data_IF_019558430090
#
_entry.id   IF_019558430090
#
_cell.length_a   1.000
_cell.length_b   1.000
_cell.length_c   1.000
_cell.angle_alpha   90.00
_cell.angle_beta   90.00
_cell.angle_gamma   90.00
#
_symmetry.space_group_name_H-M   'P 1'
#
loop_
_entity.id
_entity.type
_entity.pdbx_description
1 polymer ?
#
# COMPACT_ATOMS: atom_id res chain seq x y z
N UNK A 1 -1.13 -7.89 7.33
CA UNK A 1 -1.61 -7.59 6.01
C UNK A 1 -2.32 -8.63 5.09
N UNK A 2 -1.99 -9.57 4.40
CA UNK A 2 -3.16 -10.28 3.68
C UNK A 2 -4.38 -10.51 4.02
N UNK A 3 -4.51 -10.93 5.45
CA UNK A 3 -5.75 -11.49 5.93
C UNK A 3 -6.63 -10.53 6.37
N UNK A 4 -6.38 -9.35 6.33
CA UNK A 4 -6.64 -7.47 6.45
C UNK A 4 -7.07 -7.05 5.25
N UNK A 5 -6.43 -7.54 3.66
CA UNK A 5 -6.61 -6.91 2.74
C UNK A 5 -7.81 -8.31 2.24
N UNK A 6 -7.81 -8.73 2.45
CA UNK A 6 -8.98 -10.23 1.81
C UNK A 6 -9.83 -10.07 2.65
N UNK A 7 -10.16 -9.65 3.87
CA UNK A 7 -11.34 -9.53 4.79
C UNK A 7 -11.85 -7.81 4.24
N UNK A 8 -10.92 -6.58 3.85
CA UNK A 8 -11.62 -5.34 3.13
C UNK A 8 -12.27 -5.75 1.76
N UNK A 9 -11.56 -6.50 1.01
CA UNK A 9 -12.17 -6.89 -0.60
C UNK A 9 -13.29 -7.26 0.07
N UNK A 10 -13.69 -8.52 0.67
CA UNK A 10 -15.15 -9.12 0.73
C UNK A 10 -16.16 -7.99 1.64
N UNK A 11 -16.05 -7.37 2.41
CA UNK A 11 -16.56 -6.10 3.39
C UNK A 11 -17.40 -5.36 2.12
N UNK A 12 -16.94 -4.72 1.00
CA UNK A 12 -17.48 -4.37 -0.07
C UNK A 12 -17.51 -3.05 0.19
N UNK A 13 -16.58 -2.32 1.64
CA UNK A 13 -16.41 -0.82 1.88
C UNK A 13 -15.77 -0.50 0.68
N UNK A 14 -15.49 1.00 0.70
CA UNK A 14 -14.87 1.90 -0.20
C UNK A 14 -13.05 2.14 0.15
N UNK A 15 -13.05 2.23 1.71
CA UNK A 15 -11.49 2.59 1.88
C UNK A 15 -11.20 1.45 2.83
N UNK A 16 -10.09 1.07 2.94
CA UNK A 16 -9.31 -0.01 3.70
C UNK A 16 -7.99 1.16 4.20
N UNK A 17 -8.17 1.15 5.32
CA UNK A 17 -6.90 1.83 6.08
C UNK A 17 -6.41 0.87 7.58
N UNK A 18 -5.09 1.13 7.08
CA UNK A 18 -4.34 -0.02 7.58
C UNK A 18 -3.33 0.84 9.33
N UNK A 19 -3.72 0.26 10.24
CA UNK A 19 -2.83 0.70 11.43
C UNK A 19 -2.05 -0.05 12.50
N UNK A 20 -1.06 0.03 13.09
CA UNK A 20 -1.01 -1.11 13.92
C UNK A 20 -1.06 -0.70 15.39
N UNK A 21 -1.11 -1.63 16.67
CA UNK A 21 -2.43 -1.79 17.54
C UNK A 21 -1.73 -1.04 18.59
N UNK A 22 -0.15 -0.26 18.48
CA UNK A 22 0.04 1.14 18.69
C UNK A 22 -0.67 2.38 18.42
N UNK A 23 -1.46 2.35 17.25
CA UNK A 23 -1.87 3.39 16.70
C UNK A 23 -2.86 4.48 17.35
N UNK A 24 -3.31 5.72 17.58
CA UNK A 24 -4.36 6.75 17.80
C UNK A 24 -4.90 6.84 16.88
N UNK A 25 -6.08 6.32 16.28
CA UNK A 25 -6.80 6.98 15.24
C UNK A 25 -7.94 8.28 15.29
N UNK A 26 -8.00 9.58 14.81
CA UNK A 26 -9.09 10.35 15.21
C UNK A 26 -9.64 10.09 13.70
N UNK A 27 -10.99 9.20 13.74
CA UNK A 27 -12.18 9.02 12.52
C UNK A 27 -12.48 10.20 11.81
N UNK A 28 -13.05 11.42 12.54
CA UNK A 28 -13.25 12.90 12.06
C UNK A 28 -12.28 13.41 11.04
N UNK A 29 -10.93 13.46 11.46
CA UNK A 29 -9.65 14.02 10.71
C UNK A 29 -9.38 12.87 9.29
N UNK A 30 -10.17 11.59 9.90
CA UNK A 30 -9.51 10.95 8.80
C UNK A 30 -10.47 10.73 7.63
N UNK A 31 -12.08 10.89 7.94
CA UNK A 31 -12.87 10.83 6.93
C UNK A 31 -13.00 12.12 6.46
N UNK A 32 -12.65 13.63 6.72
CA UNK A 32 -12.50 14.44 6.30
C UNK A 32 -11.55 14.80 4.93
N UNK A 33 -10.19 13.91 5.09
CA UNK A 33 -9.06 13.64 4.32
C UNK A 33 -9.41 12.80 3.20
N UNK A 34 -10.42 11.96 3.53
CA UNK A 34 -10.75 10.48 2.59
C UNK A 34 -11.59 11.58 1.44
N UNK A 35 -12.37 11.76 2.05
CA UNK A 35 -13.48 12.83 1.37
C UNK A 35 -12.80 13.93 0.34
N UNK A 36 -12.02 14.16 0.35
CA UNK A 36 -11.16 15.54 -0.69
C UNK A 36 -10.68 14.39 -1.85
N UNK A 37 -10.45 13.29 -1.81
CA UNK A 37 -10.38 12.62 -2.99
C UNK A 37 -11.35 12.52 -3.89
N UNK A 38 -11.14 12.38 -5.15
CA UNK A 38 -11.88 12.35 -6.57
C UNK A 38 -12.20 11.04 -6.57
N UNK A 39 -13.38 10.52 -6.44
CA UNK A 39 -13.69 9.02 -6.28
C UNK A 39 -13.75 8.31 -7.83
N UNK A 40 -13.18 8.95 -8.92
CA UNK A 40 -12.94 8.26 -9.77
C UNK A 40 -11.41 7.62 -10.22
N UNK A 41 -10.65 8.11 -9.24
CA UNK A 41 -8.56 7.98 -8.69
C UNK A 41 -8.81 6.79 -8.47
N UNK A 42 -7.52 5.78 -8.52
CA UNK A 42 -6.67 5.49 -7.59
C UNK A 42 -6.29 6.04 -6.74
N UNK A 43 -6.38 5.73 -5.53
CA UNK A 43 -5.71 6.46 -4.43
C UNK A 43 -5.03 5.29 -3.31
N UNK A 44 -3.68 6.03 -2.79
CA UNK A 44 -2.78 5.47 -1.89
C UNK A 44 -2.50 6.45 -1.00
N UNK A 45 -2.53 6.87 0.30
CA UNK A 45 -2.30 7.96 1.04
C UNK A 45 -1.49 7.27 2.09
N UNK A 46 -0.64 8.00 2.87
CA UNK A 46 -0.06 8.12 4.19
C UNK A 46 1.42 8.60 3.93
N UNK A 47 1.84 8.65 5.30
CA UNK A 47 3.92 9.24 5.57
C UNK A 47 4.72 8.43 4.59
N UNK A 48 5.50 9.30 3.96
CA UNK A 48 6.67 8.32 3.17
C UNK A 48 7.56 8.10 4.06
N UNK A 49 7.92 6.66 4.25
CA UNK A 49 8.65 6.02 5.59
C UNK A 49 10.14 6.83 5.25
N UNK A 50 10.62 7.27 3.87
CA UNK A 50 12.00 7.85 3.90
C UNK A 50 11.80 9.13 3.37
N UNK A 51 12.97 9.98 2.94
CA UNK A 51 13.07 11.45 2.16
C UNK A 51 13.51 10.57 0.59
N UNK A 52 13.78 9.95 0.10
CA UNK A 52 13.92 9.22 -0.95
C UNK A 52 13.35 7.79 -1.59
N UNK A 53 12.59 7.54 -2.64
CA UNK A 53 12.33 6.48 -2.84
C UNK A 53 13.26 4.98 -2.06
N UNK A 54 12.39 3.85 -1.73
CA UNK A 54 13.69 2.85 -1.70
C UNK A 54 14.05 2.10 -2.68
N UNK A 55 14.90 1.45 -2.64
CA UNK A 55 16.20 0.59 -4.26
C UNK A 55 15.51 -0.93 -3.57
N UNK A 56 15.01 -1.58 -4.65
CA UNK A 56 14.74 -3.03 -4.23
C UNK A 56 15.48 -3.36 -5.25
N UNK A 57 15.82 -4.58 -5.31
CA UNK A 57 16.01 -6.40 -6.09
C UNK A 57 15.07 -7.03 -6.45
N UNK A 58 14.44 -6.78 -7.26
CA UNK A 58 13.23 -7.62 -7.99
C UNK A 58 13.90 -9.24 -8.81
N UNK A 59 13.80 -9.89 -8.34
CA UNK A 59 14.52 -10.84 -9.32
C UNK A 59 13.51 -11.33 -10.30
N UNK A 60 14.31 -12.14 -11.72
CA UNK A 60 13.58 -11.56 -12.96
C UNK A 60 13.82 -13.48 -13.70
N UNK A 61 12.78 -13.58 -14.32
CA UNK A 61 13.26 -15.11 -15.30
C UNK A 61 14.37 -15.17 -15.72
N UNK A 62 15.60 -15.95 -16.23
CA UNK A 62 16.72 -16.35 -16.28
C UNK A 62 18.04 -15.86 -15.95
N UNK A 63 17.75 -16.07 -14.10
CA UNK A 63 18.75 -15.16 -13.21
C UNK A 63 18.69 -13.72 -13.08
N UNK A 64 18.53 -13.40 -14.18
CA UNK A 64 18.60 -11.86 -14.34
C UNK A 64 17.51 -11.22 -13.05
N UNK A 65 18.36 -9.63 -12.62
CA UNK A 65 17.82 -9.01 -11.25
C UNK A 65 17.35 -7.73 -12.25
N UNK A 66 16.03 -7.12 -11.83
CA UNK A 66 15.79 -5.96 -12.12
C UNK A 66 15.90 -4.56 -10.84
N UNK A 67 16.72 -3.93 -10.68
CA UNK A 67 16.62 -2.69 -9.64
C UNK A 67 15.32 -1.89 -9.85
N UNK A 68 14.41 -2.29 -8.89
CA UNK A 68 13.12 -0.95 -8.92
C UNK A 68 13.46 -0.04 -7.54
N UNK A 69 13.16 0.95 -8.02
CA UNK A 69 12.49 2.25 -6.98
C UNK A 69 11.08 2.88 -6.69
N UNK A 70 10.67 2.72 -5.62
CA UNK A 70 9.78 3.12 -5.42
C UNK A 70 9.12 3.95 -4.03
N UNK A 71 8.65 4.61 -3.90
CA UNK A 71 7.98 5.21 -2.36
C UNK A 71 7.11 4.07 -1.67
N UNK A 72 6.69 3.87 -0.77
CA UNK A 72 6.15 3.45 0.23
C UNK A 72 5.37 4.19 1.40
N UNK A 73 4.23 4.34 1.97
CA UNK A 73 3.82 4.59 3.22
C UNK A 73 4.29 3.79 4.35
N UNK A 74 4.73 4.31 5.51
CA UNK A 74 4.41 3.70 6.54
C UNK A 74 4.01 3.15 7.49
N UNK A 75 3.99 1.61 7.70
CA UNK A 75 3.08 0.61 8.27
C UNK A 75 2.61 1.33 9.50
N UNK A 76 3.79 1.77 10.51
CA UNK A 76 3.19 2.12 11.93
C UNK A 76 2.38 3.63 11.93
N UNK A 77 2.93 4.83 10.90
CA UNK A 77 2.09 5.58 10.92
C UNK A 77 0.87 5.49 10.17
N UNK A 78 0.18 4.27 9.96
CA UNK A 78 -0.85 4.32 9.03
C UNK A 78 -1.10 4.58 7.81
N UNK A 79 -1.53 3.82 7.11
CA UNK A 79 -1.82 4.52 5.37
C UNK A 79 -3.42 3.84 4.96
N UNK A 80 -4.02 4.40 3.93
CA UNK A 80 -5.16 3.73 3.11
C UNK A 80 -4.87 4.15 1.71
N UNK A 81 -5.78 2.96 0.99
CA UNK A 81 -6.16 2.91 -0.07
C UNK A 81 -7.56 2.79 -0.37
N UNK A 82 -8.06 3.32 -1.36
CA UNK A 82 -9.42 3.10 -1.81
C UNK A 82 -9.83 1.47 -2.37
N UNK A 83 -11.01 1.28 -2.58
CA UNK A 83 -11.29 0.15 -3.04
C UNK A 83 -10.84 -0.15 -4.72
N UNK A 84 -10.76 0.70 -5.28
CA UNK A 84 -11.03 0.50 -7.25
C UNK A 84 -9.21 0.00 -6.79
N UNK A 85 -8.05 0.71 -6.10
CA UNK A 85 -6.83 0.43 -6.11
C UNK A 85 -6.43 -0.73 -5.80
N UNK A 86 -7.16 -1.05 -4.40
CA UNK A 86 -7.51 -2.61 -3.63
C UNK A 86 -7.58 -4.05 -4.99
N UNK A 87 -8.71 -3.49 -5.77
CA UNK A 87 -9.28 -4.73 -6.67
C UNK A 87 -7.81 -4.78 -7.67
N UNK A 88 -7.36 -3.82 -8.20
CA UNK A 88 -6.26 -3.89 -9.11
C UNK A 88 -5.25 -4.72 -8.17
N UNK A 89 -4.74 -4.20 -6.97
CA UNK A 89 -3.52 -4.84 -6.42
C UNK A 89 -3.98 -6.45 -6.43
N UNK A 90 -5.28 -7.10 -6.23
CA UNK A 90 -5.34 -8.45 -6.05
C UNK A 90 -4.92 -9.33 -6.64
N UNK A 91 -4.58 -9.13 -7.91
CA UNK A 91 -3.32 -10.15 -8.42
C UNK A 91 -2.08 -10.24 -7.67
N UNK A 92 -1.52 -9.39 -7.07
CA UNK A 92 -0.60 -9.18 -6.04
C UNK A 92 -0.61 -9.56 -4.49
N UNK A 93 -1.68 -9.52 -4.06
CA UNK A 93 -1.91 -9.02 -2.44
C UNK A 93 -3.11 -10.09 -1.83
N UNK A 94 -3.77 -10.42 -2.79
CA UNK A 94 -5.16 -11.49 -2.23
C UNK A 94 -4.48 -12.77 -2.13
N UNK A 95 -5.20 -13.73 -1.15
CA UNK A 95 -4.85 -15.12 -0.72
C UNK A 95 -3.24 -15.00 -0.21
N UNK A 96 -2.45 -15.88 -0.68
CA UNK A 96 -1.14 -16.39 -0.72
C UNK A 96 -0.33 -15.48 -1.52
N UNK A 97 -0.69 -14.73 -2.29
CA UNK A 97 0.48 -14.18 -3.27
C UNK A 97 0.82 -12.61 -2.86
N UNK A 98 0.01 -12.12 -1.48
CA UNK A 98 0.84 -11.03 -0.85
C UNK A 98 2.34 -11.66 0.00
N UNK A 99 2.47 -13.17 0.24
CA UNK A 99 3.37 -13.65 1.05
C UNK A 99 4.19 -14.02 -0.43
N UNK A 100 4.22 -14.23 -1.09
CA UNK A 100 4.68 -14.46 -2.29
C UNK A 100 5.73 -13.36 -3.22
N UNK A 101 4.38 -11.61 -3.36
CA UNK A 101 5.27 -10.72 -3.49
C UNK A 101 5.98 -9.86 -2.58
N UNK A 102 5.73 -10.40 -1.51
CA UNK A 102 6.67 -9.84 -0.15
C UNK A 102 8.10 -10.49 0.25
N UNK A 103 8.15 -11.55 -0.37
CA UNK A 103 9.25 -12.69 -0.85
C UNK A 103 9.87 -12.85 -1.69
N UNK A 104 9.29 -12.22 -2.86
CA UNK A 104 10.22 -11.96 -4.13
C UNK A 104 11.09 -10.51 -4.16
N UNK A 105 10.61 -9.95 -3.23
CA UNK A 105 11.46 -8.37 -2.77
C UNK A 105 12.06 -8.11 -1.87
N UNK A 106 12.11 -9.06 -0.68
CA UNK A 106 12.24 -9.13 0.09
C UNK A 106 12.34 -8.23 1.35
N UNK A 107 11.06 -7.30 1.43
CA UNK A 107 11.17 -6.43 1.95
C UNK A 107 8.73 -7.12 3.14
N UNK A 108 9.10 -6.13 4.19
CA UNK A 108 8.36 -5.85 4.84
C UNK A 108 6.76 -5.68 3.66
N UNK A 109 5.93 -5.74 5.08
CA UNK A 109 4.26 -5.73 4.45
C UNK A 109 3.96 -4.31 3.73
N UNK A 110 4.74 -3.16 4.30
CA UNK A 110 4.46 -2.06 3.78
C UNK A 110 5.19 -1.22 2.81
N UNK A 111 6.60 -1.86 2.50
CA UNK A 111 7.14 -1.63 1.46
C UNK A 111 6.52 -3.16 0.52
N UNK A 112 6.30 -3.69 0.68
CA UNK A 112 5.33 -4.41 -0.47
C UNK A 112 4.03 -4.16 -0.91
N UNK A 113 3.06 -3.25 -0.17
CA UNK A 113 2.17 -2.45 -1.17
C UNK A 113 2.53 -1.28 -1.53
N UNK A 114 3.79 -1.00 -1.02
CA UNK A 114 4.09 0.29 -2.15
C UNK A 114 4.73 -0.20 -3.48
N UNK A 115 5.68 -0.85 -3.22
CA UNK A 115 5.40 -1.86 -4.19
C UNK A 115 4.98 -2.46 -5.49
N UNK A 116 3.65 -2.76 -4.67
CA UNK A 116 2.66 -3.32 -5.75
C UNK A 116 2.13 -2.35 -6.36
N UNK A 117 1.87 -1.13 -5.87
CA UNK A 117 1.18 0.40 -6.00
C UNK A 117 2.11 0.97 -7.53
N UNK A 118 3.11 0.83 -7.03
CA UNK A 118 4.05 2.16 -7.53
C UNK A 118 4.73 1.48 -8.59
N UNK A 119 5.01 -0.19 -8.72
CA UNK A 119 6.02 -0.48 -9.49
C UNK A 119 5.50 -1.87 -10.21
N UNK A 120 4.30 -2.03 -10.07
CA UNK A 120 3.68 -2.95 -10.81
C UNK A 120 1.94 -1.95 -11.82
N UNK A 121 1.66 -1.57 -10.56
CA UNK A 121 0.53 -0.94 -11.11
C UNK A 121 0.24 0.75 -11.90
N UNK A 122 2.12 1.22 -11.59
CA UNK A 122 2.11 2.48 -11.90
C UNK A 122 1.66 3.78 -11.57
N UNK A 123 1.24 3.34 -10.03
CA UNK A 123 0.54 4.48 -8.98
C UNK A 123 1.39 4.99 -8.59
N UNK A 124 0.98 5.79 -7.54
CA UNK A 124 2.31 6.58 -6.59
C UNK A 124 1.39 7.29 -5.22
N UNK A 125 2.49 6.74 -4.22
CA UNK A 125 1.96 7.35 -2.90
C UNK A 125 1.49 8.51 -3.08
N UNK A 126 0.26 9.40 -2.37
CA UNK A 126 0.15 10.78 -2.19
C UNK A 126 0.46 10.83 -0.13
N UNK A 127 1.32 11.82 -0.30
CA UNK A 127 2.01 12.33 1.15
C UNK A 127 1.29 12.79 1.46
N UNK A 128 0.46 12.72 2.86
CA UNK A 128 0.39 13.33 4.00
C UNK A 128 0.64 13.45 5.40
N UNK A 129 0.44 14.70 5.95
CA UNK A 129 1.40 15.39 7.10
C UNK A 129 0.14 14.53 8.49
N UNK A 130 -0.86 14.02 8.01
CA UNK A 130 -1.43 13.92 9.06
C UNK A 130 -1.70 12.58 9.89
N UNK A 131 -0.63 11.90 9.27
CA UNK A 131 -0.01 10.55 9.30
C UNK A 131 1.37 10.01 10.61
N UNK A 132 1.31 9.98 11.40
CA UNK A 132 2.34 10.02 12.40
C UNK A 132 3.17 8.76 12.65
#
# INVERSE_FOLDING_TARGET
MAAEFDTFLASGLRWFCHVDDDNYVNPRALLQLLRAFPLARDVYVGRPSLNRPIHASEPQPHNRTRLVQFWFATGGAGFCINRKLALKMAPWASGSRFMDTSALIRLPDDCTMGYIIECKLGGRLQPSPLFH
#
